data_IF_781666181680
#
_entry.id   IF_781666181680
#
_cell.length_a   1.000
_cell.length_b   1.000
_cell.length_c   1.000
_cell.angle_alpha   90.00
_cell.angle_beta   90.00
_cell.angle_gamma   90.00
#
_symmetry.space_group_name_H-M   'P 1'
#
loop_
_entity.id
_entity.type
_entity.pdbx_description
1 polymer ?
#
# COMPACT_ATOMS: atom_id res chain seq x y z
N UNK A 1 12.95 59.20 23.28
CA UNK A 1 12.66 59.15 22.34
C UNK A 1 12.71 57.43 22.41
N UNK A 2 12.20 56.81 21.63
CA UNK A 2 12.18 55.14 21.33
C UNK A 2 12.38 54.68 19.91
N UNK A 3 13.60 54.16 20.27
CA UNK A 3 14.09 53.55 18.88
C UNK A 3 13.79 52.69 18.48
N UNK A 4 13.17 52.64 17.27
CA UNK A 4 11.92 51.95 17.00
C UNK A 4 13.02 50.60 15.75
N UNK A 5 13.44 49.53 16.10
CA UNK A 5 14.61 48.71 15.61
C UNK A 5 13.34 48.51 14.47
N UNK A 6 13.64 48.58 13.29
CA UNK A 6 12.99 48.19 11.87
C UNK A 6 13.33 46.93 12.09
N UNK A 7 11.94 45.70 11.89
CA UNK A 7 12.28 44.49 11.54
C UNK A 7 12.76 44.31 10.27
N UNK A 8 13.59 43.95 9.85
CA UNK A 8 14.20 43.93 9.16
C UNK A 8 13.99 42.28 8.56
N UNK A 9 12.82 42.20 8.00
CA UNK A 9 12.62 40.51 7.06
C UNK A 9 13.67 40.04 6.17
N UNK A 10 14.24 39.28 6.73
CA UNK A 10 15.24 38.17 6.02
C UNK A 10 15.15 37.97 4.59
N UNK A 11 15.83 38.13 3.49
CA UNK A 11 15.25 37.76 1.99
C UNK A 11 15.57 36.68 1.99
N UNK A 12 15.18 35.91 0.70
CA UNK A 12 14.49 35.01 0.42
C UNK A 12 16.11 34.57 0.25
N UNK A 13 17.39 34.68 -0.02
CA UNK A 13 18.38 34.41 -0.54
C UNK A 13 19.44 34.20 1.43
N UNK A 14 18.86 35.25 2.11
CA UNK A 14 19.52 35.33 3.48
C UNK A 14 18.61 33.72 4.78
N UNK A 15 17.27 33.52 4.06
CA UNK A 15 17.03 32.33 4.55
C UNK A 15 17.39 30.87 3.85
N UNK A 16 17.19 31.13 2.56
CA UNK A 16 17.97 30.26 1.83
C UNK A 16 19.85 29.67 2.86
N UNK A 17 20.28 30.83 2.77
CA UNK A 17 21.87 30.24 3.09
C UNK A 17 21.47 30.01 5.05
N UNK A 18 21.05 30.42 5.49
CA UNK A 18 20.79 29.62 7.15
C UNK A 18 20.24 28.42 7.00
N UNK A 19 18.93 28.41 6.01
CA UNK A 19 18.47 26.75 5.91
C UNK A 19 19.98 25.93 5.56
N UNK A 20 20.37 26.14 4.40
CA UNK A 20 22.01 25.68 3.89
C UNK A 20 22.72 25.47 5.24
N UNK A 21 23.01 26.25 5.27
CA UNK A 21 24.11 26.24 7.07
C UNK A 21 23.32 25.41 7.90
N UNK A 22 22.18 25.57 8.37
CA UNK A 22 21.83 24.57 9.28
C UNK A 22 21.53 22.94 8.91
N UNK A 23 21.53 22.67 7.44
CA UNK A 23 21.69 21.38 6.65
C UNK A 23 23.06 20.94 7.35
N UNK A 24 24.02 21.68 6.65
CA UNK A 24 25.47 21.42 6.69
C UNK A 24 26.15 20.96 7.82
N UNK A 25 25.62 20.26 8.87
CA UNK A 25 26.40 19.72 9.55
C UNK A 25 25.48 18.68 10.06
N UNK A 26 24.37 18.51 9.93
CA UNK A 26 23.22 17.56 10.73
C UNK A 26 23.67 16.15 9.47
N UNK A 27 23.47 14.98 10.29
CA UNK A 27 23.09 13.58 9.74
C UNK A 27 22.17 14.23 8.88
N UNK A 28 21.66 13.71 7.65
CA UNK A 28 20.29 13.82 7.00
C UNK A 28 19.63 13.06 8.20
N UNK A 29 18.30 13.51 8.86
CA UNK A 29 17.52 12.20 9.36
C UNK A 29 16.56 11.58 8.07
N UNK A 30 16.14 9.82 7.96
CA UNK A 30 16.21 9.17 7.46
C UNK A 30 15.02 9.79 6.36
N UNK A 31 14.05 10.12 6.94
CA UNK A 31 12.95 10.69 5.64
C UNK A 31 13.49 11.99 4.75
N UNK A 32 14.52 12.80 5.42
CA UNK A 32 15.17 13.50 4.31
C UNK A 32 16.26 12.80 3.06
N UNK A 33 16.88 11.80 3.50
CA UNK A 33 17.46 10.91 2.47
C UNK A 33 16.27 10.43 1.74
N UNK A 34 15.26 10.05 2.17
CA UNK A 34 14.01 9.33 1.51
C UNK A 34 13.43 10.45 0.31
N UNK A 35 12.93 11.76 1.16
CA UNK A 35 12.96 13.02 -0.02
C UNK A 35 13.86 13.12 -1.52
N UNK A 36 15.27 12.95 -1.13
CA UNK A 36 16.35 13.13 -2.02
C UNK A 36 16.23 12.06 -3.06
N UNK A 37 15.78 10.65 -2.36
CA UNK A 37 16.13 9.82 -3.55
C UNK A 37 14.86 9.70 -4.23
N UNK A 38 13.73 10.08 -3.80
CA UNK A 38 12.70 9.97 -4.08
C UNK A 38 12.69 10.93 -5.71
N UNK A 39 13.48 11.13 -6.74
CA UNK A 39 13.55 11.99 -7.78
C UNK A 39 13.11 11.22 -8.62
N UNK A 40 11.75 11.74 -9.31
CA UNK A 40 10.61 11.37 -10.54
C UNK A 40 11.66 10.27 -11.64
N UNK A 41 11.74 9.09 -11.71
CA UNK A 41 12.27 8.87 -12.84
C UNK A 41 11.69 8.72 -14.17
N UNK A 42 12.73 9.73 -14.79
CA UNK A 42 11.53 9.56 -16.19
C UNK A 42 11.92 8.80 -17.25
N UNK A 43 12.39 7.75 -16.93
CA UNK A 43 12.23 6.90 -18.12
C UNK A 43 11.08 6.52 -18.86
N UNK A 44 11.44 6.52 -20.10
CA UNK A 44 9.98 5.68 -20.46
C UNK A 44 9.31 4.71 -19.95
N UNK A 45 8.26 4.22 -20.47
CA UNK A 45 7.11 2.90 -20.22
C UNK A 45 7.22 2.10 -21.20
N UNK A 46 7.46 0.44 -21.48
CA UNK A 46 7.54 0.34 -22.40
C UNK A 46 6.35 -0.22 -22.98
N UNK A 47 5.43 -0.63 -24.28
CA UNK A 47 4.51 -0.55 -24.79
C UNK A 47 3.90 -2.00 -24.24
N UNK A 48 2.53 -1.42 -23.84
CA UNK A 48 1.82 -2.88 -22.45
C UNK A 48 0.92 -3.05 -23.24
N UNK A 49 0.89 -4.24 -23.48
CA UNK A 49 -0.88 -5.41 -24.00
C UNK A 49 -1.60 -4.96 -22.42
N UNK A 50 -2.93 -4.04 -22.87
CA UNK A 50 -4.42 -4.12 -22.14
C UNK A 50 -4.63 -5.44 -21.78
N UNK A 51 -5.49 -5.68 -20.80
CA UNK A 51 -6.18 -6.84 -20.33
C UNK A 51 -7.27 -7.82 -21.52
N UNK A 52 -7.79 -6.56 -21.82
CA UNK A 52 -8.65 -7.05 -23.35
C UNK A 52 -8.22 -7.67 -24.28
N UNK A 53 -6.66 -7.39 -24.61
CA UNK A 53 -6.12 -7.72 -25.21
C UNK A 53 -5.06 -9.00 -25.64
N UNK A 54 -4.82 -9.30 -24.39
CA UNK A 54 -4.69 -10.30 -23.66
C UNK A 54 -5.10 -12.11 -23.98
N UNK A 55 -4.24 -13.00 -24.64
CA UNK A 55 -5.12 -14.38 -24.37
C UNK A 55 -5.77 -14.89 -23.43
N UNK A 56 -6.84 -15.25 -23.58
CA UNK A 56 -7.43 -15.60 -22.31
C UNK A 56 -7.30 -17.00 -22.03
N UNK A 57 -6.26 -17.71 -22.78
CA UNK A 57 -5.48 -18.69 -22.12
C UNK A 57 -4.73 -18.38 -20.66
N UNK A 58 -4.02 -16.81 -20.74
CA UNK A 58 -3.14 -16.80 -19.74
C UNK A 58 -4.26 -16.33 -18.20
N UNK A 59 -5.60 -16.22 -18.50
CA UNK A 59 -7.02 -16.48 -17.43
C UNK A 59 -7.26 -17.77 -16.48
N UNK A 60 -7.10 -18.50 -17.56
CA UNK A 60 -7.82 -19.99 -17.06
C UNK A 60 -7.47 -21.04 -16.75
N UNK A 61 -6.20 -21.24 -16.31
CA UNK A 61 -5.06 -21.63 -15.79
C UNK A 61 -4.95 -21.58 -14.38
N UNK A 62 -5.06 -21.04 -13.17
CA UNK A 62 -5.16 -20.61 -11.51
C UNK A 62 -6.38 -20.86 -10.90
N UNK A 63 -6.01 -20.97 -10.29
CA UNK A 63 -7.01 -21.61 -8.98
C UNK A 63 -7.49 -20.38 -8.65
N UNK A 64 -7.19 -19.35 -8.94
CA UNK A 64 -7.67 -17.62 -8.62
C UNK A 64 -9.32 -17.74 -8.50
N UNK A 65 -9.92 -18.18 -10.07
CA UNK A 65 -11.09 -18.06 -10.55
C UNK A 65 -12.31 -18.50 -9.60
N UNK A 66 -11.27 -20.20 -9.30
CA UNK A 66 -12.59 -20.80 -7.99
C UNK A 66 -12.73 -19.19 -6.60
N UNK A 67 -11.96 -18.60 -6.19
CA UNK A 67 -11.98 -17.21 -5.58
C UNK A 67 -13.13 -16.40 -6.18
N UNK A 68 -12.63 -15.80 -7.53
CA UNK A 68 -12.95 -14.83 -8.05
C UNK A 68 -14.18 -15.01 -8.47
N UNK A 69 -14.86 -15.77 -9.19
CA UNK A 69 -15.85 -16.03 -10.02
C UNK A 69 -17.26 -16.04 -8.67
N UNK A 70 -17.32 -16.83 -8.01
CA UNK A 70 -18.42 -16.25 -6.61
C UNK A 70 -18.57 -15.15 -6.39
N UNK A 71 -17.81 -13.73 -5.97
CA UNK A 71 -17.61 -12.67 -6.00
C UNK A 71 -18.12 -12.25 -7.43
N UNK A 72 -17.56 -12.44 -7.97
CA UNK A 72 -18.56 -11.26 -9.72
C UNK A 72 -19.93 -11.21 -9.46
N UNK A 73 -21.12 -11.89 -8.66
CA UNK A 73 -22.13 -11.89 -8.66
C UNK A 73 -22.96 -12.43 -10.41
N UNK A 74 -23.47 -11.47 -10.85
CA UNK A 74 -24.02 -12.14 -12.19
C UNK A 74 -22.61 -11.63 -13.08
N UNK A 75 -21.72 -11.18 -12.84
CA UNK A 75 -20.97 -11.20 -14.18
C UNK A 75 -20.08 -12.10 -13.91
N UNK A 76 -19.70 -11.95 -15.33
CA UNK A 76 -18.33 -13.11 -15.95
C UNK A 76 -17.12 -12.53 -15.89
N UNK A 77 -16.07 -13.46 -15.54
CA UNK A 77 -14.60 -13.19 -15.63
C UNK A 77 -14.70 -12.46 -17.16
N UNK A 78 -15.01 -12.54 -18.09
CA UNK A 78 -14.85 -12.46 -19.72
C UNK A 78 -15.27 -10.88 -19.26
N UNK A 79 -16.60 -10.56 -18.95
CA UNK A 79 -17.14 -9.09 -18.69
C UNK A 79 -16.11 -8.28 -18.10
N UNK A 80 -15.32 -8.49 -16.83
CA UNK A 80 -14.62 -8.35 -16.39
C UNK A 80 -13.42 -7.77 -17.16
N UNK A 81 -12.93 -8.62 -17.51
CA UNK A 81 -11.66 -8.86 -18.49
C UNK A 81 -12.03 -7.60 -19.72
N UNK A 82 -13.08 -7.71 -20.43
CA UNK A 82 -13.58 -6.77 -21.56
C UNK A 82 -13.82 -5.20 -21.13
N UNK A 83 -13.85 -5.09 -19.52
CA UNK A 83 -14.16 -3.76 -18.75
C UNK A 83 -13.28 -2.93 -18.75
N UNK A 84 -11.78 -3.83 -18.78
CA UNK A 84 -10.37 -2.80 -18.41
C UNK A 84 -9.75 -2.88 -19.53
N UNK A 85 -9.48 -1.74 -20.32
CA UNK A 85 -9.15 -1.54 -21.35
C UNK A 85 -7.49 -0.81 -21.02
N UNK A 86 -7.17 -0.56 -20.01
CA UNK A 86 -5.66 0.04 -19.95
C UNK A 86 -4.84 -0.55 -19.72
N UNK A 87 -3.76 -0.26 -20.09
CA UNK A 87 -2.56 -1.42 -20.25
C UNK A 87 -2.05 -2.00 -19.00
N UNK A 88 -1.33 -2.67 -18.88
CA UNK A 88 -0.68 -3.09 -17.75
C UNK A 88 0.49 -3.20 -17.92
N UNK A 89 1.17 -2.69 -16.49
CA UNK A 89 2.62 -2.34 -16.21
C UNK A 89 3.77 -3.11 -16.62
N UNK A 90 4.89 -2.96 -16.96
CA UNK A 90 6.01 -3.43 -16.85
C UNK A 90 6.08 -4.52 -15.53
N UNK A 91 6.96 -5.88 -15.97
CA UNK A 91 7.27 -6.54 -14.61
C UNK A 91 7.72 -6.01 -13.60
N UNK A 92 8.78 -5.39 -13.93
CA UNK A 92 9.65 -4.51 -12.81
C UNK A 92 8.85 -3.30 -12.14
N UNK A 93 7.57 -2.59 -13.01
CA UNK A 93 7.08 -1.55 -12.40
C UNK A 93 5.69 -2.70 -11.09
N UNK A 94 5.97 -3.62 -11.03
CA UNK A 94 4.91 -4.40 -10.19
C UNK A 94 4.93 -4.61 -9.04
N UNK A 95 6.03 -4.05 -8.42
CA UNK A 95 6.47 -4.77 -6.88
C UNK A 95 6.29 -6.13 -6.80
N UNK A 96 7.34 -6.70 -7.55
CA UNK A 96 6.91 -8.08 -7.34
C UNK A 96 5.68 -8.83 -7.41
N UNK A 97 4.97 -8.55 -7.77
CA UNK A 97 3.15 -9.05 -8.14
C UNK A 97 3.34 -9.56 -9.09
N UNK A 98 3.57 -11.39 -9.35
CA UNK A 98 3.15 -11.87 -10.37
C UNK A 98 4.56 -11.02 -11.59
N UNK A 99 5.56 -11.14 -11.51
CA UNK A 99 6.67 -10.93 -12.60
C UNK A 99 6.87 -11.65 -13.52
N UNK A 100 6.21 -11.07 -15.13
CA UNK A 100 6.51 -12.25 -16.11
C UNK A 100 4.59 -12.56 -16.59
N UNK A 101 3.87 -12.64 -15.89
CA UNK A 101 2.39 -13.28 -15.99
C UNK A 101 1.38 -11.92 -15.59
N UNK A 102 1.11 -11.98 -16.79
CA UNK A 102 0.08 -10.48 -16.50
C UNK A 102 -1.33 -10.67 -16.46
N UNK A 103 -1.68 -12.22 -16.76
CA UNK A 103 -3.25 -12.64 -16.61
C UNK A 103 -3.02 -12.32 -14.99
N UNK A 104 -2.09 -12.87 -14.24
CA UNK A 104 -2.14 -13.31 -13.30
C UNK A 104 -2.09 -11.90 -12.22
N UNK A 105 -0.90 -11.33 -12.91
CA UNK A 105 -1.39 -9.75 -12.15
C UNK A 105 -2.42 -9.07 -11.99
N UNK A 106 -3.20 -9.66 -13.12
CA UNK A 106 -4.42 -8.70 -13.41
C UNK A 106 -5.63 -9.13 -12.83
N UNK A 107 -5.51 -10.85 -12.43
CA UNK A 107 -6.89 -11.41 -11.70
C UNK A 107 -6.10 -11.38 -10.21
N UNK A 108 -4.78 -11.01 -9.84
CA UNK A 108 -4.72 -10.71 -8.47
C UNK A 108 -5.20 -9.50 -7.74
N UNK A 109 -5.06 -8.56 -8.97
CA UNK A 109 -5.63 -7.14 -8.39
C UNK A 109 -7.42 -7.32 -8.37
N UNK A 110 -8.12 -8.10 -9.32
CA UNK A 110 -9.41 -8.38 -9.20
C UNK A 110 -10.00 -8.63 -8.03
N UNK A 111 -8.97 -10.16 -7.88
CA UNK A 111 -9.58 -10.73 -6.51
C UNK A 111 -9.14 -9.75 -5.18
N UNK A 112 -8.42 -9.39 -5.09
CA UNK A 112 -8.43 -8.06 -3.78
C UNK A 112 -9.86 -7.02 -3.95
N UNK A 113 -9.74 -6.42 -5.40
CA UNK A 113 -11.04 -5.59 -5.28
C UNK A 113 -12.18 -6.18 -4.93
N UNK A 114 -12.43 -7.28 -5.41
CA UNK A 114 -13.79 -8.37 -5.04
C UNK A 114 -14.17 -8.51 -3.64
N UNK A 115 -12.78 -8.75 -3.14
CA UNK A 115 -12.49 -8.89 -1.57
C UNK A 115 -12.79 -8.18 -0.77
N UNK A 116 -12.79 -6.26 -1.19
CA UNK A 116 -12.62 -4.94 -0.54
C UNK A 116 -14.42 -4.55 -0.82
N UNK A 117 -14.75 -5.00 -2.02
CA UNK A 117 -16.69 -4.74 -2.19
C UNK A 117 -17.64 -5.83 -1.37
N UNK A 118 -16.82 -6.91 -1.53
CA UNK A 118 -17.69 -7.92 -0.41
C UNK A 118 -17.56 -7.35 0.58
N UNK A 119 -16.54 -7.21 1.63
CA UNK A 119 -16.45 -6.75 2.71
C UNK A 119 -17.31 -5.63 2.76
N UNK A 120 -17.51 -4.38 1.93
CA UNK A 120 -17.88 -3.31 2.44
C UNK A 120 -19.43 -3.58 2.27
N UNK A 121 -19.94 -4.55 1.50
CA UNK A 121 -21.36 -5.14 1.26
C UNK A 121 -21.71 -4.99 2.77
N UNK A 122 -20.80 -6.64 3.28
CA UNK A 122 -20.93 -6.68 4.49
C UNK A 122 -21.40 -5.93 5.87
N UNK A 123 -20.43 -4.82 5.99
CA UNK A 123 -20.25 -3.79 6.85
C UNK A 123 -21.43 -2.60 6.18
N UNK A 124 -22.18 -2.64 5.35
CA UNK A 124 -22.92 -1.73 5.04
C UNK A 124 -22.58 -0.55 4.09
N UNK A 125 -21.66 -0.27 4.26
CA UNK A 125 -20.75 0.58 3.15
C UNK A 125 -20.84 0.86 1.41
N UNK A 126 -21.30 1.84 0.65
CA UNK A 126 -21.55 2.31 -0.16
C UNK A 126 -20.88 2.99 -0.38
N UNK A 127 -20.07 3.05 -1.37
CA UNK A 127 -18.60 3.80 -1.92
C UNK A 127 -18.63 4.38 -2.49
N UNK A 128 -18.61 6.51 -2.25
CA UNK A 128 -18.54 7.19 -3.14
C UNK A 128 -16.79 7.59 -3.76
N UNK A 129 -16.04 7.40 -2.65
CA UNK A 129 -14.77 7.58 -2.68
C UNK A 129 -13.81 6.58 -2.03
N UNK A 130 -12.94 6.40 -2.72
CA UNK A 130 -11.93 4.86 -2.87
C UNK A 130 -10.56 5.50 -2.22
N UNK A 131 -9.80 5.07 -1.62
CA UNK A 131 -8.39 5.46 -1.54
C UNK A 131 -7.28 4.32 -1.39
N UNK A 132 -6.84 3.77 -2.51
CA UNK A 132 -5.63 2.77 -2.60
C UNK A 132 -4.32 3.56 -1.68
N UNK A 133 -3.94 3.12 -0.63
CA UNK A 133 -2.52 3.92 -0.12
C UNK A 133 -1.22 2.84 0.06
N UNK A 134 -0.74 3.52 -0.87
CA UNK A 134 0.67 2.46 -1.29
C UNK A 134 0.17 1.50 -2.44
N UNK A 135 -0.90 1.94 -3.68
CA UNK A 135 -0.88 1.66 -5.06
C UNK A 135 -0.02 0.85 -5.86
N UNK A 136 1.22 1.38 -5.84
CA UNK A 136 2.45 1.15 -6.28
C UNK A 136 2.01 1.23 -7.94
N UNK A 137 1.76 0.50 -8.97
CA UNK A 137 1.36 1.11 -10.64
C UNK A 137 -0.04 0.52 -11.03
N UNK A 138 -0.62 0.70 -9.74
CA UNK A 138 -2.49 0.63 -10.22
C UNK A 138 -3.01 -1.05 -10.30
N UNK A 139 -2.26 -2.07 -9.59
CA UNK A 139 -3.10 -3.30 -9.21
C UNK A 139 -4.40 -3.49 -8.98
N UNK A 140 -4.88 -2.54 -8.32
CA UNK A 140 -5.88 -2.83 -7.33
C UNK A 140 -6.98 -1.62 -7.37
N UNK A 141 -6.15 -0.48 -7.72
CA UNK A 141 -6.96 0.57 -7.89
C UNK A 141 -7.66 0.80 -9.42
N UNK A 142 -6.94 0.48 -10.45
CA UNK A 142 -7.34 0.02 -12.16
C UNK A 142 -8.40 -0.68 -12.24
N UNK A 143 -9.05 -1.77 -10.60
CA UNK A 143 -10.72 -2.36 -10.76
C UNK A 143 -11.51 -1.89 -10.40
N UNK A 144 -11.00 -0.31 -9.54
CA UNK A 144 -12.29 0.46 -9.08
C UNK A 144 -12.58 1.18 -10.10
N UNK A 145 -11.69 1.82 -10.99
CA UNK A 145 -12.13 2.46 -11.95
C UNK A 145 -12.57 1.47 -13.70
N UNK A 146 -12.15 0.31 -13.56
CA UNK A 146 -12.60 -0.51 -14.66
C UNK A 146 -13.79 -1.02 -14.03
N UNK A 147 -14.00 -1.36 -13.04
CA UNK A 147 -15.82 -2.24 -12.78
C UNK A 147 -16.20 -1.78 -11.81
N UNK A 148 -16.39 -0.31 -11.45
CA UNK A 148 -17.47 0.40 -10.90
C UNK A 148 -17.27 1.23 -11.48
N UNK A 149 -18.42 2.47 -11.23
CA UNK A 149 -19.12 3.69 -11.47
C UNK A 149 -18.76 4.69 -9.99
N UNK A 150 -17.60 4.18 -8.97
CA UNK A 150 -17.10 4.82 -7.92
C UNK A 150 -16.47 6.86 -8.62
N UNK A 151 -17.41 7.95 -8.24
CA UNK A 151 -16.93 8.64 -9.11
C UNK A 151 -15.57 9.39 -8.01
N UNK A 152 -15.10 8.84 -7.07
CA UNK A 152 -13.78 9.48 -6.82
C UNK A 152 -12.99 8.14 -6.33
N UNK A 153 -12.14 8.36 -7.18
CA UNK A 153 -11.24 7.04 -6.85
C UNK A 153 -9.47 7.70 -6.96
N UNK A 154 -8.76 7.97 -5.35
CA UNK A 154 -6.99 8.18 -5.41
C UNK A 154 -6.51 7.42 -5.25
N UNK A 155 -5.31 7.04 -5.81
CA UNK A 155 -4.37 6.28 -5.39
C UNK A 155 -2.67 7.11 -5.22
N UNK A 156 -1.86 6.16 -4.24
CA UNK A 156 -1.01 7.20 -3.12
C UNK A 156 -0.06 6.31 -3.84
N UNK A 157 1.59 6.94 -3.73
CA UNK A 157 2.48 5.93 -3.25
C UNK A 157 3.63 6.78 -3.25
N UNK A 158 4.54 6.44 -2.50
CA UNK A 158 6.12 6.82 -2.40
C UNK A 158 6.84 6.97 -3.69
N UNK A 159 6.56 5.36 -4.67
CA UNK A 159 7.58 5.84 -5.61
C UNK A 159 6.68 6.68 -6.51
N UNK A 160 7.59 7.56 -6.81
CA UNK A 160 6.93 8.63 -8.03
C UNK A 160 7.05 8.34 -9.23
N UNK A 161 7.87 6.78 -9.99
CA UNK A 161 7.41 6.25 -11.12
C UNK A 161 5.82 5.50 -11.39
N UNK A 162 5.91 4.69 -9.88
CA UNK A 162 4.47 4.21 -10.15
C UNK A 162 3.08 5.67 -9.91
N UNK A 163 3.39 6.30 -9.35
CA UNK A 163 2.47 7.79 -9.54
C UNK A 163 2.41 8.09 -10.98
N UNK A 164 3.60 8.41 -11.45
CA UNK A 164 3.61 8.65 -13.01
C UNK A 164 2.53 7.75 -14.07
N UNK A 165 3.14 6.97 -13.59
CA UNK A 165 2.05 5.77 -14.15
C UNK A 165 0.39 5.29 -14.34
N UNK A 166 0.67 6.06 -13.16
CA UNK A 166 -1.34 5.85 -12.51
C UNK A 166 -1.62 6.99 -13.66
N UNK A 167 -0.77 8.40 -13.31
CA UNK A 167 -1.03 9.29 -14.41
C UNK A 167 -1.25 9.79 -16.04
N UNK A 168 0.05 8.71 -16.36
CA UNK A 168 -0.15 8.17 -17.68
C UNK A 168 -0.92 7.08 -18.18
N UNK A 169 -1.31 6.24 -17.44
CA UNK A 169 -1.80 5.22 -18.07
C UNK A 169 -3.39 4.77 -17.54
N UNK A 170 -3.56 4.97 -16.71
CA UNK A 170 -5.16 4.81 -16.17
C UNK A 170 -6.18 6.35 -16.44
N UNK A 171 -7.79 5.93 -15.86
CA UNK A 171 -8.22 6.82 -16.36
C UNK A 171 -8.15 8.05 -15.39
N UNK A 172 -8.72 9.16 -15.94
CA UNK A 172 -7.97 10.88 -15.28
C UNK A 172 -9.54 10.78 -13.64
N UNK A 173 -10.31 9.81 -13.90
CA UNK A 173 -11.19 9.51 -12.88
C UNK A 173 -10.36 8.83 -11.79
N UNK A 174 -8.94 8.27 -11.92
CA UNK A 174 -8.26 8.04 -10.79
C UNK A 174 -6.96 9.34 -10.76
N UNK A 175 -7.21 9.53 -9.14
CA UNK A 175 -5.83 10.79 -8.92
C UNK A 175 -5.49 10.48 -8.37
N UNK A 176 -4.14 10.11 -8.51
CA UNK A 176 -2.64 10.24 -7.96
C UNK A 176 -2.02 10.89 -7.70
N UNK A 177 -1.60 10.51 -6.03
CA UNK A 177 -1.30 11.35 -5.35
C UNK A 177 0.54 10.56 -4.81
N UNK A 178 1.73 11.36 -5.62
CA UNK A 178 2.92 11.43 -4.42
C UNK A 178 3.13 11.65 -3.12
N UNK A 179 3.03 10.61 -2.24
CA UNK A 179 3.43 10.79 -1.06
C UNK A 179 4.75 10.67 -0.18
N UNK A 180 4.97 11.15 0.73
CA UNK A 180 6.34 10.69 1.28
C UNK A 180 6.22 9.87 2.37
N UNK A 181 7.55 9.72 3.09
CA UNK A 181 7.40 8.96 4.69
C UNK A 181 6.55 9.49 5.32
N UNK A 182 6.60 10.89 5.40
CA UNK A 182 5.51 11.70 6.13
C UNK A 182 4.63 11.94 6.12
N UNK A 183 3.49 11.39 7.26
CA UNK A 183 1.86 10.93 7.24
C UNK A 183 1.76 12.20 6.97
N UNK A 184 1.40 12.10 5.84
CA UNK A 184 0.24 13.65 5.51
C UNK A 184 -0.09 13.33 3.69
N UNK A 185 -1.73 13.86 3.88
CA UNK A 185 -2.45 13.22 2.16
C UNK A 185 -3.06 14.56 2.44
N UNK A 186 -3.05 14.91 0.96
CA UNK A 186 -3.77 16.24 0.62
C UNK A 186 -5.19 15.58 -0.19
N UNK A 187 -5.85 14.75 0.75
CA UNK A 187 -7.49 14.38 0.76
C UNK A 187 -8.04 15.13 1.90
N UNK A 188 -9.16 15.81 1.83
CA UNK A 188 -9.60 16.32 2.94
C UNK A 188 -10.46 14.96 3.92
N UNK A 189 -10.86 15.92 5.15
CA UNK A 189 -11.17 14.92 6.50
C UNK A 189 -12.26 14.37 5.92
N UNK A 190 -12.45 13.10 6.32
CA UNK A 190 -13.82 12.43 6.31
C UNK A 190 -14.56 12.04 5.29
N UNK A 191 -13.68 12.53 3.98
CA UNK A 191 -14.32 12.44 2.63
C UNK A 191 -14.01 11.00 1.64
N UNK A 192 -13.38 10.01 2.43
CA UNK A 192 -13.17 8.21 1.82
C UNK A 192 -14.09 7.63 2.00
N UNK A 193 -14.74 6.68 1.71
CA UNK A 193 -16.03 5.67 2.36
C UNK A 193 -14.79 4.46 2.18
N UNK A 194 -13.95 3.96 1.39
CA UNK A 194 -13.32 2.93 1.38
C UNK A 194 -11.78 3.18 1.52
N UNK A 195 -10.76 2.83 1.96
CA UNK A 195 -9.04 2.94 2.36
C UNK A 195 -8.81 1.34 2.32
N UNK A 196 -8.11 1.14 1.21
CA UNK A 196 -7.23 0.06 0.93
C UNK A 196 -5.67 0.29 1.10
N UNK A 197 -5.27 -1.03 1.79
CA UNK A 197 -3.69 -0.76 2.13
C UNK A 197 -2.91 -1.94 1.58
N UNK A 198 -2.04 -2.66 0.92
CA UNK A 198 -2.33 -3.87 0.59
C UNK A 198 0.05 -4.06 0.53
N UNK A 199 0.05 -4.51 1.35
CA UNK A 199 1.58 -4.85 1.71
C UNK A 199 2.43 -3.48 2.34
N UNK A 200 1.97 -2.69 2.83
CA UNK A 200 1.98 -1.03 3.26
C UNK A 200 2.45 -1.50 4.62
N UNK A 201 1.47 -1.50 5.43
CA UNK A 201 1.75 -1.33 6.82
C UNK A 201 3.10 -2.80 7.51
N UNK A 202 3.08 -3.85 6.75
CA UNK A 202 4.34 -4.76 6.64
C UNK A 202 5.48 -3.97 6.30
N UNK A 203 5.94 -3.11 6.12
CA UNK A 203 6.73 -1.98 5.91
C UNK A 203 6.96 -0.78 6.32
N UNK A 204 6.14 0.00 7.04
CA UNK A 204 5.93 0.71 8.04
C UNK A 204 6.61 0.44 9.41
N UNK A 205 7.72 1.01 9.53
CA UNK A 205 8.59 0.76 10.57
C UNK A 205 8.25 2.00 11.61
N UNK A 206 8.60 3.12 11.10
CA UNK A 206 8.16 4.40 11.83
C UNK A 206 6.84 5.05 11.10
N UNK A 207 6.52 6.25 11.73
CA UNK A 207 5.34 6.92 12.11
C UNK A 207 4.07 6.21 11.72
N UNK A 208 3.95 4.90 12.25
CA UNK A 208 2.95 3.63 12.31
C UNK A 208 1.81 4.57 12.56
N UNK A 209 1.60 4.85 13.97
CA UNK A 209 0.51 5.15 14.63
C UNK A 209 -0.17 6.76 14.12
N UNK A 210 0.70 7.42 13.54
CA UNK A 210 0.41 9.09 12.91
C UNK A 210 0.13 8.90 11.35
N UNK A 211 0.24 7.80 10.64
CA UNK A 211 -0.21 6.61 9.24
C UNK A 211 -2.15 6.52 9.72
N UNK A 212 -1.70 5.92 10.69
CA UNK A 212 -3.32 5.46 11.22
C UNK A 212 -3.84 6.32 11.99
N UNK A 213 -3.64 7.68 12.25
CA UNK A 213 -4.05 8.59 12.66
C UNK A 213 -4.39 9.68 11.46
N UNK A 214 -3.88 9.96 9.98
CA UNK A 214 -4.08 10.26 8.76
C UNK A 214 -5.02 9.40 8.19
N UNK A 215 -4.60 8.16 7.96
CA UNK A 215 -5.72 7.36 7.63
C UNK A 215 -7.14 7.91 8.13
N UNK A 216 -7.27 7.46 9.72
CA UNK A 216 -8.42 8.09 10.25
C UNK A 216 -8.98 8.87 9.88
N UNK A 217 -8.53 10.36 9.92
CA UNK A 217 -8.73 11.68 9.33
C UNK A 217 -9.53 11.51 8.21
N UNK A 218 -9.11 10.99 6.91
CA UNK A 218 -9.37 11.42 6.29
C UNK A 218 -10.77 10.13 5.96
N UNK A 219 -10.97 8.90 6.63
CA UNK A 219 -12.37 7.99 6.55
C UNK A 219 -13.24 8.87 6.53
N UNK A 220 -14.30 8.33 5.83
CA UNK A 220 -15.78 9.17 6.57
C UNK A 220 -16.11 8.02 7.76
N UNK A 221 -17.23 8.83 8.46
CA UNK A 221 -17.44 8.18 9.57
C UNK A 221 -18.24 6.95 9.64
N UNK A 222 -19.09 6.54 8.40
CA UNK A 222 -19.32 5.43 8.20
C UNK A 222 -18.56 4.62 7.03
N UNK A 223 -16.98 5.16 6.84
CA UNK A 223 -16.59 4.23 6.03
C UNK A 223 -15.57 3.21 6.70
N UNK A 224 -15.02 2.52 6.08
CA UNK A 224 -13.62 1.13 6.47
C UNK A 224 -12.82 1.23 5.81
N UNK A 225 -11.39 0.51 6.48
CA UNK A 225 -10.37 0.47 5.80
C UNK A 225 -9.67 -1.08 5.48
N UNK A 226 -9.01 -1.29 4.73
CA UNK A 226 -8.97 -2.88 4.90
C UNK A 226 -7.41 -3.15 4.47
N UNK A 227 -6.93 -3.64 5.11
CA UNK A 227 -5.36 -3.44 5.92
C UNK A 227 -4.62 -4.46 6.03
N UNK A 228 -3.62 -4.67 5.14
CA UNK A 228 -2.93 -6.01 5.20
C UNK A 228 -2.15 -5.97 6.19
N UNK A 229 -1.42 -6.87 6.69
CA UNK A 229 -0.35 -6.45 8.15
C UNK A 229 0.67 -8.44 8.25
N UNK A 230 1.44 -8.28 8.63
CA UNK A 230 2.49 -9.56 8.82
C UNK A 230 1.77 -9.84 10.22
N UNK A 231 1.31 -10.95 10.84
CA UNK A 231 0.68 -11.11 12.16
C UNK A 231 0.93 -12.94 12.69
N UNK A 232 0.42 -13.70 14.09
CA UNK A 232 0.67 -14.73 14.14
C UNK A 232 0.60 -15.70 13.08
N UNK A 233 -0.48 -15.22 12.36
CA UNK A 233 -1.05 -16.47 11.05
C UNK A 233 0.20 -16.61 9.78
N UNK A 234 0.46 -15.66 9.92
CA UNK A 234 1.91 -14.90 8.79
C UNK A 234 2.84 -15.72 9.37
N UNK A 235 3.54 -15.24 10.54
CA UNK A 235 4.38 -16.80 11.47
C UNK A 235 4.63 -17.44 11.56
N UNK A 236 3.44 -18.59 11.64
CA UNK A 236 3.02 -20.00 11.49
C UNK A 236 3.46 -20.15 10.20
N UNK A 237 2.72 -19.16 9.05
CA UNK A 237 2.64 -19.80 7.39
C UNK A 237 4.48 -19.44 7.24
N UNK A 238 4.92 -18.67 7.78
CA UNK A 238 6.78 -18.99 7.08
C UNK A 238 7.10 -20.15 7.97
N UNK A 239 6.94 -20.45 9.15
CA UNK A 239 7.52 -21.58 9.93
C UNK A 239 7.57 -22.68 8.93
N UNK A 240 6.14 -23.06 8.53
CA UNK A 240 5.59 -24.42 7.83
C UNK A 240 6.76 -24.43 6.22
N UNK A 241 6.91 -23.21 5.84
CA UNK A 241 7.76 -23.15 4.24
C UNK A 241 8.95 -22.76 4.53
N UNK A 242 9.55 -22.57 6.23
CA UNK A 242 10.86 -22.04 5.99
C UNK A 242 12.28 -22.35 4.75
N UNK A 243 11.99 -23.17 4.70
CA UNK A 243 13.11 -24.06 3.81
C UNK A 243 12.78 -23.35 2.20
N UNK A 244 11.43 -23.60 2.11
CA UNK A 244 11.19 -22.67 0.70
C UNK A 244 12.04 -21.77 -0.09
N UNK A 245 12.90 -21.92 -0.76
CA UNK A 245 13.71 -21.22 -1.53
C UNK A 245 13.40 -19.91 -2.40
N UNK A 246 12.12 -20.62 -3.14
CA UNK A 246 11.07 -19.21 -4.03
C UNK A 246 10.54 -18.28 -3.19
N UNK A 247 10.19 -18.55 -1.70
CA UNK A 247 9.43 -17.57 -0.80
C UNK A 247 10.44 -16.57 -0.32
N UNK A 248 10.39 -14.99 -1.05
CA UNK A 248 11.14 -13.74 -1.03
C UNK A 248 10.55 -13.51 0.05
N UNK A 249 9.76 -13.35 0.53
CA UNK A 249 9.78 -12.63 1.86
C UNK A 249 10.93 -13.59 3.09
N UNK A 250 10.95 -14.90 3.20
CA UNK A 250 11.57 -15.94 4.08
C UNK A 250 13.26 -15.31 3.63
N UNK A 251 13.42 -15.20 2.28
CA UNK A 251 15.12 -15.38 2.00
C UNK A 251 15.41 -13.43 2.17
N UNK A 252 14.40 -12.78 2.12
CA UNK A 252 14.68 -11.65 2.83
C UNK A 252 14.78 -11.97 4.72
N UNK A 253 13.88 -12.21 5.22
CA UNK A 253 14.16 -12.21 6.30
C UNK A 253 15.43 -12.84 7.00
N UNK A 254 16.03 -13.97 6.34
CA UNK A 254 17.33 -14.77 6.47
C UNK A 254 18.30 -13.67 6.06
N UNK A 255 18.38 -13.10 5.22
CA UNK A 255 19.54 -12.14 4.92
C UNK A 255 19.69 -11.19 6.11
N UNK A 256 18.72 -10.32 6.46
CA UNK A 256 18.28 -9.41 7.46
C UNK A 256 18.80 -10.02 8.94
N UNK A 257 18.45 -11.32 9.40
CA UNK A 257 18.92 -11.56 10.80
C UNK A 257 19.46 -13.29 10.37
N UNK A 258 20.55 -13.44 10.77
CA UNK A 258 20.68 -15.29 10.32
C UNK A 258 20.49 -16.13 11.03
N UNK A 259 19.96 -15.44 12.41
CA UNK A 259 18.87 -16.31 13.35
C UNK A 259 17.81 -16.42 13.43
N UNK A 260 17.39 -15.95 12.71
CA UNK A 260 15.86 -15.70 12.32
C UNK A 260 15.27 -17.39 12.27
N UNK A 261 15.75 -18.54 11.76
CA UNK A 261 15.47 -19.47 11.99
C UNK A 261 14.93 -20.43 12.89
N UNK A 262 16.13 -19.80 14.35
CA UNK A 262 15.65 -20.19 15.65
C UNK A 262 14.82 -19.67 16.34
N UNK A 263 14.54 -17.81 15.52
CA UNK A 263 13.81 -17.28 16.75
C UNK A 263 12.03 -17.58 15.50
N UNK A 264 12.33 -17.88 14.71
CA UNK A 264 10.92 -18.36 13.80
C UNK A 264 10.33 -19.71 14.89
N UNK A 265 11.24 -20.51 15.57
CA UNK A 265 10.50 -21.47 16.18
C UNK A 265 9.81 -21.41 17.68
N UNK A 266 10.05 -19.96 18.23
CA UNK A 266 8.95 -19.51 18.99
C UNK A 266 8.29 -18.55 18.36
N UNK A 267 7.19 -18.27 19.52
CA UNK A 267 5.96 -17.50 18.75
C UNK A 267 6.45 -16.21 18.66
N UNK A 268 5.47 -15.16 17.95
CA UNK A 268 5.65 -13.88 17.18
C UNK A 268 5.91 -13.47 19.19
N UNK A 269 6.80 -12.18 19.18
CA UNK A 269 6.74 -11.34 20.69
C UNK A 269 5.27 -10.84 20.01
N UNK A 270 4.72 -10.52 21.57
CA UNK A 270 3.32 -9.93 21.90
C UNK A 270 3.68 -8.32 21.61
N UNK A 271 4.32 -7.56 20.88
CA UNK A 271 4.22 -6.30 20.33
C UNK A 271 4.71 -6.41 18.43
N UNK A 272 5.03 -4.91 18.28
CA UNK A 272 5.50 -4.72 17.26
C UNK A 272 6.98 -5.00 16.76
N UNK A 273 7.29 -6.22 15.52
CA UNK A 273 8.63 -6.87 15.61
C UNK A 273 9.35 -6.33 14.25
N UNK A 274 10.47 -5.96 14.20
CA UNK A 274 11.14 -4.95 13.09
C UNK A 274 12.20 -5.98 12.62
N UNK A 275 12.25 -5.99 11.06
CA UNK A 275 13.42 -6.74 10.40
C UNK A 275 13.77 -5.63 9.11
N UNK A 276 14.77 -4.45 9.56
CA UNK A 276 15.35 -3.64 8.91
C UNK A 276 16.48 -4.03 8.38
N UNK A 277 16.71 -3.89 6.88
CA UNK A 277 17.54 -3.89 6.17
C UNK A 277 18.64 -2.95 6.84
N UNK A 278 20.22 -3.21 6.84
CA UNK A 278 20.98 -2.24 7.64
C UNK A 278 21.49 -1.45 6.94
N UNK A 279 21.78 -1.09 5.84
CA UNK A 279 22.16 0.53 4.51
C UNK A 279 20.70 0.87 4.33
N UNK A 280 19.16 0.37 4.57
CA UNK A 280 17.76 0.91 4.19
C UNK A 280 17.59 2.60 4.47
N UNK A 281 16.48 3.53 3.70
CA UNK A 281 15.87 4.25 4.34
C UNK A 281 14.91 3.96 4.85
N UNK A 282 13.83 4.99 5.08
CA UNK A 282 12.63 4.33 6.53
C UNK A 282 11.57 3.48 5.21
N UNK A 283 10.92 2.40 5.73
CA UNK A 283 9.85 1.97 5.07
C UNK A 283 10.60 0.46 4.20
N UNK A 284 12.10 0.48 4.61
CA UNK A 284 12.64 -1.06 4.09
C UNK A 284 12.87 -1.80 4.92
N UNK A 285 11.38 -3.08 5.53
CA UNK A 285 12.05 -3.41 6.76
C UNK A 285 10.70 -4.29 6.55
N UNK A 286 10.28 -5.86 7.08
CA UNK A 286 9.61 -6.64 7.51
C UNK A 286 8.91 -5.97 8.82
N UNK A 287 7.85 -5.82 9.05
CA UNK A 287 7.30 -5.52 10.09
C UNK A 287 6.46 -6.60 10.67
N UNK A 288 6.16 -7.30 11.70
CA UNK A 288 5.07 -7.99 12.35
C UNK A 288 4.51 -7.14 13.60
N UNK A 289 3.26 -7.65 13.36
CA UNK A 289 2.05 -7.07 14.48
C UNK A 289 1.77 -8.13 15.28
N UNK A 290 2.25 -8.22 16.42
CA UNK A 290 1.05 -9.31 16.93
C UNK A 290 -0.38 -8.96 16.95
N UNK A 291 -1.20 -9.96 17.28
CA UNK A 291 -2.20 -9.17 17.46
C UNK A 291 -2.76 -8.29 18.57
N UNK A 292 -2.26 -9.22 19.68
CA UNK A 292 -2.57 -7.91 20.94
C UNK A 292 -1.66 -6.64 20.79
N UNK A 293 -0.51 -6.51 19.84
CA UNK A 293 0.04 -5.44 19.77
C UNK A 293 -1.73 -4.50 18.41
N UNK A 294 -1.98 -5.20 17.75
CA UNK A 294 -2.89 -4.74 17.21
C UNK A 294 -4.36 -4.13 17.71
N UNK A 295 -4.85 -4.92 18.89
CA UNK A 295 -5.90 -4.67 19.53
C UNK A 295 -5.80 -3.50 20.62
N UNK A 296 -4.07 -3.40 20.97
CA UNK A 296 -4.11 -2.29 22.02
C UNK A 296 -3.61 -0.95 21.54
N UNK A 297 -3.11 -0.98 20.21
CA UNK A 297 -2.54 -0.06 19.75
C UNK A 297 -3.25 0.78 18.32
N UNK A 298 -3.25 -0.01 17.20
CA UNK A 298 -4.24 -0.03 16.25
C UNK A 298 -5.79 0.39 16.77
N UNK A 299 -6.37 -0.40 17.98
CA UNK A 299 -7.74 -0.25 18.52
C UNK A 299 -8.12 0.98 19.36
N UNK A 300 -6.93 1.79 19.26
CA UNK A 300 -7.26 3.30 20.06
C UNK A 300 -7.68 4.31 18.24
N UNK A 301 -7.26 4.00 17.53
CA UNK A 301 -7.68 4.88 16.35
C UNK A 301 -9.16 4.38 15.80
N UNK A 302 -8.96 2.47 15.56
CA UNK A 302 -10.07 2.15 14.45
C UNK A 302 -10.60 1.11 15.50
N UNK A 303 -11.59 0.68 15.10
CA UNK A 303 -12.33 -0.52 15.96
C UNK A 303 -12.69 -1.62 14.48
N UNK A 304 -11.61 -2.37 14.91
CA UNK A 304 -11.17 -3.90 14.51
C UNK A 304 -12.61 -4.67 14.45
N UNK A 305 -13.13 -4.77 13.00
CA UNK A 305 -14.51 -5.42 12.89
C UNK A 305 -14.35 -6.79 12.57
N UNK A 306 -13.54 -7.04 11.62
CA UNK A 306 -12.49 -8.27 11.43
C UNK A 306 -11.08 -8.78 11.39
N UNK A 307 -10.78 -10.06 11.53
CA UNK A 307 -9.50 -10.26 11.08
C UNK A 307 -9.85 -11.76 10.67
N UNK A 308 -8.93 -11.57 9.18
CA UNK A 308 -9.22 -11.99 8.11
C UNK A 308 -7.65 -12.97 7.81
N UNK A 309 -7.27 -14.16 8.62
CA UNK A 309 -6.33 -14.79 8.50
C UNK A 309 -5.96 -15.23 7.18
N UNK A 310 -4.47 -14.63 6.27
CA UNK A 310 -3.77 -15.12 5.14
C UNK A 310 -4.52 -14.75 4.11
N UNK A 311 -5.69 -14.00 4.06
CA UNK A 311 -6.69 -13.73 3.17
C UNK A 311 -6.01 -12.72 2.35
N UNK A 312 -4.88 -12.02 2.19
CA UNK A 312 -4.22 -11.70 0.92
C UNK A 312 -2.65 -12.31 1.11
N UNK A 313 -2.78 -13.28 -0.04
CA UNK A 313 -1.42 -14.23 -0.56
C UNK A 313 -1.04 -14.88 0.82
N UNK A 314 -0.35 -14.26 1.88
CA UNK A 314 0.32 -14.52 3.40
C UNK A 314 0.25 -13.46 4.52
N UNK A 315 -0.62 -13.06 4.07
CA UNK A 315 -0.75 -11.49 5.06
C UNK A 315 -2.32 -11.53 5.55
N UNK A 316 -2.46 -11.25 6.99
CA UNK A 316 -4.00 -11.29 7.29
C UNK A 316 -4.70 -9.89 6.94
N UNK A 317 -5.32 -9.75 6.96
CA UNK A 317 -6.27 -8.34 6.18
C UNK A 317 -7.17 -8.31 7.54
N UNK A 318 -7.11 -6.75 7.86
CA UNK A 318 -7.87 -6.32 9.09
C UNK A 318 -8.74 -5.50 7.89
N UNK A 319 -10.19 -5.69 8.65
CA UNK A 319 -11.06 -4.84 8.35
C UNK A 319 -11.58 -3.73 9.63
N UNK A 320 -11.46 -2.54 9.49
CA UNK A 320 -11.15 -1.34 10.56
C UNK A 320 -11.88 -0.49 10.16
N UNK A 321 -13.00 0.28 11.45
CA UNK A 321 -14.13 1.30 10.67
C UNK A 321 -13.78 2.08 12.11
N UNK A 322 -14.15 3.26 11.80
CA UNK A 322 -13.83 4.52 13.02
C UNK A 322 -14.61 3.82 14.42
N UNK A 323 -14.18 4.07 15.29
CA UNK A 323 -14.77 3.92 16.52
C UNK A 323 -15.38 5.37 17.26
#
# INVERSE_FOLDING_TARGET
MLNTKKDQSLTEAEIHQVITQRLQGSRPVAWEEDISRNTLDTAPFENLAAPNQLDRSQFKNRNRLDVIEPLLGERTIEQAIAADSYPLPCPDDREGYSPGYDGVYWLSGLEDHLKIMDAAGRHGVTPKAVFDFGCASGRVVRHFAAQTDIPEIWGSDINGRHVRWLYEHLPHTVKPIFNHCIPSIPIPDKSVDIISAFSVFTHIDTFETCWLAELRRILSDDGMAYLTVHNEDTWVAIRERIDDPANRLIQSLLKIDPDFREKLQQDLPDTKTVYRFADSGPYRAQVFHSNNYLQQVWGRFFKIEEILPLHHVRQTVLVLRKS
#
